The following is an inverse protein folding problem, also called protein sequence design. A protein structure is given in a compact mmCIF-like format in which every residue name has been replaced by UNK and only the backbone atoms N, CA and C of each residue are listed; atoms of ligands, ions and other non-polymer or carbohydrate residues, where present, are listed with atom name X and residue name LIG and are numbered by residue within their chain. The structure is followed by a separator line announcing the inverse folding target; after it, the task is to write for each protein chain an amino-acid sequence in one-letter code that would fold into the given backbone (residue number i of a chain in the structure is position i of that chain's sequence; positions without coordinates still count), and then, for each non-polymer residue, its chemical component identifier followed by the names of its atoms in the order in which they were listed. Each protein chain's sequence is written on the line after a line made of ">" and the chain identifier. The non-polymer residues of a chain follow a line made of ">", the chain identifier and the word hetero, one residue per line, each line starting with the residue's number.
data_IF_928798731559
#
_entry.id   IF_928798731559
#
_cell.length_a   1.000
_cell.length_b   1.000
_cell.length_c   1.000
_cell.angle_alpha   90.00
_cell.angle_beta   90.00
_cell.angle_gamma   90.00
#
_symmetry.space_group_name_H-M   'P 1'
#
loop_
_entity.id
_entity.type
_entity.pdbx_description
1 polymer ?
#
# COMPACT_ATOMS: atom_id res chain seq x y z
N UNK A 1 -74.97 46.69 31.95
CA UNK A 1 -73.66 47.33 31.89
C UNK A 1 -72.94 45.94 31.75
N UNK A 2 -72.73 46.73 30.40
CA UNK A 2 -71.57 45.37 29.88
C UNK A 2 -70.45 46.15 29.62
N UNK A 3 -69.41 45.11 29.82
CA UNK A 3 -68.23 45.71 30.38
C UNK A 3 -67.44 44.41 28.91
N UNK A 4 -66.72 45.51 28.01
CA UNK A 4 -66.01 44.99 26.67
C UNK A 4 -64.87 44.47 27.20
N UNK A 5 -64.18 43.15 26.96
CA UNK A 5 -62.86 42.54 27.05
C UNK A 5 -61.89 42.91 26.11
N UNK A 6 -61.08 43.55 26.15
CA UNK A 6 -60.37 44.33 25.09
C UNK A 6 -59.10 42.85 25.07
N UNK A 7 -59.45 42.19 23.77
CA UNK A 7 -58.13 41.24 23.51
C UNK A 7 -56.83 42.20 23.01
N UNK A 8 -55.80 42.07 23.44
CA UNK A 8 -54.23 42.42 22.91
C UNK A 8 -53.64 41.33 22.64
N UNK A 9 -54.08 41.65 21.36
CA UNK A 9 -53.09 40.81 19.78
C UNK A 9 -51.97 41.42 20.10
N UNK A 10 -50.85 40.06 20.32
CA UNK A 10 -49.30 39.83 20.42
C UNK A 10 -48.95 39.75 19.05
N UNK A 11 -48.50 40.28 18.28
CA UNK A 11 -47.59 40.47 16.90
C UNK A 11 -46.28 39.65 17.40
N UNK A 12 -46.05 38.86 16.62
CA UNK A 12 -44.87 37.74 16.82
C UNK A 12 -44.21 37.96 15.76
N UNK A 13 -43.01 38.43 15.42
CA UNK A 13 -42.10 39.03 14.69
C UNK A 13 -41.61 38.05 14.26
N UNK A 14 -41.38 37.32 13.03
CA UNK A 14 -40.37 36.35 12.75
C UNK A 14 -38.85 36.07 13.00
N UNK A 15 -38.16 35.88 13.72
CA UNK A 15 -37.24 35.58 13.85
C UNK A 15 -36.07 34.78 12.45
N UNK A 16 -35.66 35.39 11.88
CA UNK A 16 -34.94 35.36 10.72
C UNK A 16 -33.58 34.26 11.25
N UNK A 17 -33.50 32.74 11.09
CA UNK A 17 -32.16 32.22 11.97
C UNK A 17 -31.67 32.34 10.19
N UNK A 18 -30.52 33.08 10.40
CA UNK A 18 -29.45 33.05 9.15
C UNK A 18 -28.70 31.82 9.62
N UNK A 19 -28.88 30.91 8.98
CA UNK A 19 -28.12 29.50 8.82
C UNK A 19 -26.82 29.89 7.79
N UNK A 20 -25.31 30.72 8.84
CA UNK A 20 -24.14 30.86 7.97
C UNK A 20 -23.70 29.55 7.28
N UNK A 21 -23.86 29.26 6.33
CA UNK A 21 -23.08 27.57 5.97
C UNK A 21 -21.41 28.16 5.81
N UNK A 22 -21.13 27.99 6.75
CA UNK A 22 -19.58 28.59 6.68
C UNK A 22 -18.32 27.26 5.64
N UNK A 23 -18.61 27.06 4.33
CA UNK A 23 -17.75 26.31 3.15
C UNK A 23 -16.10 26.84 4.05
N UNK A 24 -15.98 25.41 4.85
CA UNK A 24 -14.29 24.91 4.60
C UNK A 24 -13.98 24.52 3.19
N UNK A 25 -13.49 25.22 3.06
CA UNK A 25 -12.34 24.96 2.14
C UNK A 25 -11.45 23.95 2.63
N UNK A 26 -11.38 23.07 2.61
CA UNK A 26 -10.16 21.76 2.72
C UNK A 26 -9.16 22.33 1.60
N UNK A 27 -7.90 22.54 2.04
CA UNK A 27 -6.82 22.63 1.05
C UNK A 27 -6.91 21.59 0.48
N UNK A 28 -7.00 21.05 -0.94
CA UNK A 28 -6.68 20.26 -2.01
C UNK A 28 -5.08 19.75 -1.71
N UNK A 29 -4.92 18.82 -0.61
CA UNK A 29 -3.18 18.03 -0.34
C UNK A 29 -2.55 18.35 -2.06
N UNK A 30 -2.08 19.19 -1.97
CA UNK A 30 -1.00 19.23 -3.29
C UNK A 30 0.18 17.81 -3.32
N UNK A 31 -0.54 16.85 -4.65
CA UNK A 31 0.09 15.31 -4.59
C UNK A 31 1.39 15.61 -5.21
N UNK A 32 2.46 15.02 -4.07
CA UNK A 32 3.46 15.20 -4.02
C UNK A 32 4.23 14.54 -5.27
N UNK A 33 4.86 15.15 -5.99
CA UNK A 33 5.77 14.23 -7.39
C UNK A 33 6.64 13.56 -6.58
N UNK A 34 6.68 12.13 -7.65
CA UNK A 34 8.05 11.43 -7.13
C UNK A 34 9.40 12.07 -7.34
N UNK A 35 10.55 11.78 -6.35
CA UNK A 35 11.43 12.31 -6.40
C UNK A 35 12.74 11.58 -6.58
N UNK A 36 13.92 11.60 -7.19
CA UNK A 36 15.11 10.83 -7.22
C UNK A 36 15.30 10.31 -5.73
N UNK A 37 15.59 9.55 -5.55
CA UNK A 37 16.06 9.13 -4.13
C UNK A 37 17.04 8.00 -4.56
N UNK A 38 17.97 7.65 -3.72
CA UNK A 38 18.91 6.21 -3.48
C UNK A 38 18.44 5.59 -1.63
N UNK A 39 18.01 4.27 -1.87
CA UNK A 39 18.24 3.78 -0.36
C UNK A 39 19.34 2.86 -0.65
N UNK A 40 19.79 2.99 0.52
CA UNK A 40 20.61 1.48 0.88
C UNK A 40 19.63 0.77 1.03
N UNK A 41 20.48 -0.98 0.69
CA UNK A 41 19.62 -1.58 1.33
C UNK A 41 20.15 -2.93 2.50
N UNK A 42 20.29 -2.55 3.07
CA UNK A 42 20.86 -2.70 4.53
C UNK A 42 19.05 -2.55 5.18
N UNK A 43 19.11 -4.05 6.12
CA UNK A 43 17.64 -4.18 6.95
C UNK A 43 18.17 -3.73 8.38
N UNK A 44 19.33 -3.56 8.89
CA UNK A 44 19.71 -3.42 10.25
C UNK A 44 19.54 -4.64 11.16
N UNK A 45 19.53 -5.61 10.27
CA UNK A 45 19.15 -6.58 10.92
C UNK A 45 17.78 -7.05 10.97
N UNK A 46 17.13 -6.38 10.51
CA UNK A 46 15.74 -7.05 9.98
C UNK A 46 15.36 -7.78 9.12
N UNK A 47 14.01 -8.49 9.23
CA UNK A 47 13.87 -9.31 8.12
C UNK A 47 13.34 -8.67 6.85
N UNK A 48 12.85 -7.19 6.64
CA UNK A 48 12.11 -6.33 5.63
C UNK A 48 12.57 -5.37 5.73
N UNK A 49 12.78 -4.39 4.28
CA UNK A 49 13.26 -2.97 4.38
C UNK A 49 12.64 -2.95 3.17
N UNK A 50 11.12 -1.83 3.33
CA UNK A 50 10.54 -1.00 2.82
C UNK A 50 11.39 -0.04 1.71
N UNK A 51 11.37 -0.16 0.19
CA UNK A 51 12.22 0.10 -0.59
C UNK A 51 11.71 1.57 -1.40
N UNK A 52 9.91 1.39 -2.07
CA UNK A 52 9.19 2.16 -2.13
C UNK A 52 7.99 1.61 -2.21
N UNK A 53 7.24 2.64 -1.19
CA UNK A 53 6.12 2.57 -0.50
C UNK A 53 4.50 2.77 -1.67
N UNK A 54 5.01 2.78 -2.84
CA UNK A 54 3.90 3.02 -3.75
C UNK A 54 3.42 4.65 -3.78
N UNK A 55 2.52 4.99 -4.54
CA UNK A 55 2.04 6.51 -4.90
C UNK A 55 1.75 7.16 -2.92
N UNK A 56 2.05 8.59 -3.01
CA UNK A 56 2.63 9.02 -4.00
C UNK A 56 4.20 9.06 -4.29
N UNK A 57 4.98 8.91 -3.58
CA UNK A 57 6.94 8.51 -3.43
C UNK A 57 6.85 8.01 -5.04
N UNK A 58 6.48 6.62 -5.98
CA UNK A 58 6.40 6.13 -6.84
C UNK A 58 5.16 6.53 -7.91
N UNK A 59 5.26 6.26 -9.08
CA UNK A 59 3.77 6.37 -9.98
C UNK A 59 2.53 5.22 -9.42
N UNK A 60 3.18 4.04 -9.45
CA UNK A 60 2.36 2.55 -9.00
C UNK A 60 2.92 1.37 -8.73
N UNK A 61 4.26 1.90 -8.67
CA UNK A 61 5.67 0.93 -7.96
C UNK A 61 5.73 1.09 -6.89
N UNK A 62 5.51 -0.73 -5.56
CA UNK A 62 5.74 -1.03 -4.74
C UNK A 62 7.10 -1.37 -4.57
N UNK A 63 7.91 -1.64 -3.43
CA UNK A 63 9.23 -2.19 -3.58
C UNK A 63 10.10 -2.35 -2.01
N UNK A 64 10.52 -3.55 -2.15
CA UNK A 64 10.65 -4.23 -0.72
C UNK A 64 12.22 -4.52 -1.26
N UNK A 65 12.92 -4.66 0.26
CA UNK A 65 14.07 -5.64 0.10
C UNK A 65 13.47 -6.80 1.34
N UNK A 66 13.59 -8.12 0.93
CA UNK A 66 13.16 -9.62 2.09
C UNK A 66 14.48 -9.78 1.92
N UNK A 67 14.35 -10.70 3.64
CA UNK A 67 16.05 -11.34 3.99
C UNK A 67 15.36 -12.39 4.41
N UNK A 68 15.32 -13.79 4.16
CA UNK A 68 14.25 -14.89 4.62
C UNK A 68 15.95 -15.72 5.52
N UNK A 69 15.44 -16.14 6.54
CA UNK A 69 16.62 -16.99 7.35
C UNK A 69 16.49 -18.55 6.65
N UNK A 70 17.30 -19.37 6.81
CA UNK A 70 16.76 -20.80 6.44
C UNK A 70 15.68 -21.26 6.97
N UNK A 71 14.75 -22.06 6.05
CA UNK A 71 13.56 -22.26 6.07
C UNK A 71 12.38 -21.23 6.17
N UNK A 72 12.85 -20.27 6.01
CA UNK A 72 11.75 -18.81 6.18
C UNK A 72 10.74 -18.99 4.86
N UNK A 73 9.85 -18.31 4.90
CA UNK A 73 9.42 -17.89 3.78
C UNK A 73 8.03 -16.55 3.86
N UNK A 74 8.00 -16.06 2.64
CA UNK A 74 7.15 -14.97 2.75
C UNK A 74 5.62 -15.50 2.68
N UNK A 75 4.92 -16.47 3.18
CA UNK A 75 3.44 -16.58 2.91
C UNK A 75 3.48 -16.70 1.43
N UNK A 76 1.88 -17.81 1.02
CA UNK A 76 1.18 -17.78 0.21
C UNK A 76 0.84 -16.37 -0.18
N UNK A 77 0.58 -15.83 -1.17
CA UNK A 77 -0.14 -14.43 -1.39
C UNK A 77 -0.06 -14.26 -3.37
N UNK A 78 -1.43 -13.62 -3.90
CA UNK A 78 -1.43 -13.28 -5.11
C UNK A 78 -0.95 -11.90 -5.24
N UNK A 79 -0.26 -11.57 -6.84
CA UNK A 79 0.08 -10.62 -7.24
C UNK A 79 -1.35 -10.01 -7.99
N UNK A 80 -2.70 -10.48 -7.77
CA UNK A 80 -3.83 -9.63 -8.08
C UNK A 80 -3.46 -8.98 -9.60
N UNK A 81 -3.95 -7.65 -9.62
CA UNK A 81 -3.84 -6.98 -10.62
C UNK A 81 -2.75 -6.03 -10.82
N UNK A 82 -1.28 -6.91 -10.33
CA UNK A 82 0.05 -6.37 -10.71
C UNK A 82 0.82 -7.77 -11.19
N UNK A 83 1.95 -7.03 -11.42
CA UNK A 83 3.09 -7.73 -11.99
C UNK A 83 3.97 -7.53 -11.43
N UNK A 84 4.86 -8.58 -10.73
CA UNK A 84 5.59 -8.62 -9.99
C UNK A 84 7.45 -8.86 -10.98
N UNK A 85 8.53 -8.36 -9.94
CA UNK A 85 9.58 -9.07 -10.15
C UNK A 85 10.34 -9.40 -8.91
N UNK A 86 10.95 -10.14 -8.90
CA UNK A 86 11.70 -10.17 -7.69
C UNK A 86 13.54 -10.37 -8.51
N UNK A 87 14.41 -9.75 -8.02
CA UNK A 87 16.09 -9.42 -8.03
C UNK A 87 16.72 -10.51 -6.82
N UNK A 88 17.52 -11.31 -7.10
CA UNK A 88 18.05 -12.17 -6.21
C UNK A 88 19.35 -11.51 -5.76
N UNK A 89 19.77 -10.99 -4.78
CA UNK A 89 20.87 -10.65 -4.29
C UNK A 89 21.57 -11.86 -3.79
N UNK A 90 21.65 -12.62 -2.82
CA UNK A 90 22.04 -13.61 -2.09
C UNK A 90 21.12 -14.48 -1.69
N UNK A 91 21.83 -15.89 -1.80
CA UNK A 91 21.12 -17.23 -0.93
C UNK A 91 20.63 -18.16 -2.04
N UNK A 92 19.52 -19.01 -1.91
CA UNK A 92 18.74 -19.43 -2.62
C UNK A 92 17.60 -19.90 -2.44
N UNK A 93 16.19 -20.42 -2.56
CA UNK A 93 15.32 -20.70 -2.67
C UNK A 93 14.74 -21.58 -3.13
N UNK A 94 13.28 -21.64 -3.54
CA UNK A 94 12.13 -22.02 -4.59
C UNK A 94 11.02 -21.23 -4.21
N UNK A 95 10.30 -21.07 -5.17
CA UNK A 95 9.38 -20.37 -5.61
C UNK A 95 7.97 -21.05 -5.94
N UNK A 96 7.12 -21.76 -5.38
CA UNK A 96 6.10 -22.17 -5.67
C UNK A 96 4.80 -21.65 -6.06
N UNK A 97 3.74 -22.42 -6.79
CA UNK A 97 2.85 -22.17 -7.45
C UNK A 97 1.66 -22.81 -6.64
N UNK A 98 0.40 -22.26 -7.53
CA UNK A 98 -0.82 -23.10 -6.84
C UNK A 98 -1.00 -24.58 -7.75
N UNK A 99 -0.59 -24.20 -8.95
CA UNK A 99 -0.34 -25.67 -9.14
C UNK A 99 0.14 -26.58 -9.32
N UNK A 100 1.27 -26.65 -7.83
CA UNK A 100 2.41 -27.36 -7.38
C UNK A 100 3.38 -27.23 -8.14
N UNK A 101 3.72 -26.67 -9.45
CA UNK A 101 4.98 -25.91 -10.32
C UNK A 101 5.98 -24.85 -9.07
N UNK A 102 6.83 -25.50 -9.58
CA UNK A 102 8.23 -24.89 -8.42
C UNK A 102 9.30 -24.06 -9.72
N UNK A 103 9.70 -23.34 -8.91
CA UNK A 103 11.35 -22.27 -10.02
C UNK A 103 12.22 -22.24 -8.63
N UNK A 104 13.22 -22.59 -9.39
CA UNK A 104 14.82 -22.21 -8.67
C UNK A 104 14.68 -20.47 -8.54
N UNK A 105 14.87 -20.01 -7.12
CA UNK A 105 15.63 -18.91 -6.77
C UNK A 105 17.07 -18.85 -6.27
N UNK A 106 17.88 -18.47 -7.08
CA UNK A 106 19.13 -17.83 -6.00
C UNK A 106 19.76 -16.59 -6.58
N UNK A 107 20.79 -16.30 -6.41
CA UNK A 107 21.85 -15.11 -6.26
C UNK A 107 21.60 -15.18 -7.89
N UNK A 108 21.64 -13.79 -8.03
CA UNK A 108 22.06 -13.26 -9.73
C UNK A 108 21.21 -13.41 -10.66
N UNK A 109 19.81 -14.32 -10.25
CA UNK A 109 18.83 -14.65 -11.15
C UNK A 109 17.74 -13.68 -11.00
N UNK A 110 16.77 -12.99 -11.89
CA UNK A 110 15.58 -12.31 -11.79
C UNK A 110 14.31 -13.43 -12.20
N UNK A 111 13.31 -13.33 -11.40
CA UNK A 111 11.92 -14.01 -11.66
C UNK A 111 10.98 -13.13 -11.68
N UNK A 112 9.71 -12.94 -12.97
CA UNK A 112 8.51 -12.53 -12.93
C UNK A 112 7.47 -13.45 -12.97
N UNK A 113 6.89 -12.57 -12.13
CA UNK A 113 5.30 -13.02 -12.41
C UNK A 113 4.24 -12.49 -12.71
N UNK A 114 3.75 -12.83 -13.46
CA UNK A 114 2.24 -12.13 -14.28
C UNK A 114 1.16 -11.46 -12.73
N UNK A 115 0.38 -11.05 -13.64
CA UNK A 115 -1.02 -10.70 -12.63
C UNK A 115 -1.40 -11.95 -12.52
N UNK A 116 -2.18 -11.94 -11.49
CA UNK A 116 -3.22 -13.23 -10.85
C UNK A 116 -2.20 -14.82 -10.53
N UNK A 117 -0.98 -14.13 -10.28
CA UNK A 117 0.07 -15.59 -10.26
C UNK A 117 -0.27 -15.78 -8.73
N UNK A 118 -0.95 -16.88 -7.86
CA UNK A 118 -0.85 -17.05 -6.63
C UNK A 118 0.73 -18.36 -6.75
N UNK A 119 1.95 -17.52 -5.63
CA UNK A 119 2.80 -17.97 -5.23
C UNK A 119 3.45 -17.59 -3.58
N UNK A 120 4.37 -18.48 -3.48
CA UNK A 120 5.59 -18.21 -2.17
C UNK A 120 6.99 -18.49 -2.39
N UNK A 121 7.53 -17.76 -1.77
CA UNK A 121 9.00 -18.04 -1.59
C UNK A 121 9.33 -18.23 -0.64
N UNK A 122 10.45 -19.42 -0.78
CA UNK A 122 10.53 -20.11 0.38
C UNK A 122 12.34 -20.85 0.61
N UNK A 123 12.71 -20.25 1.65
CA UNK A 123 14.86 -20.27 1.24
C UNK A 123 14.78 -21.48 1.52
N UNK A 124 15.22 -22.24 0.99
CA UNK A 124 15.93 -23.80 0.92
C UNK A 124 17.44 -23.71 1.30
N UNK A 125 17.75 -23.08 1.29
CA UNK A 125 19.13 -22.48 1.23
C UNK A 125 19.71 -22.92 3.14
N UNK A 126 20.79 -23.29 3.31
CA UNK A 126 21.60 -23.30 4.73
C UNK A 126 22.14 -21.49 5.03
N UNK A 127 21.86 -20.59 4.51
CA UNK A 127 22.70 -19.12 4.65
C UNK A 127 21.21 -18.23 4.41
N UNK A 128 21.08 -17.25 4.54
CA UNK A 128 19.72 -16.41 4.29
C UNK A 128 19.70 -16.03 2.96
N UNK A 129 18.62 -15.87 2.63
CA UNK A 129 18.54 -15.44 1.13
C UNK A 129 18.00 -13.88 1.22
N UNK A 130 18.34 -13.05 0.41
CA UNK A 130 17.92 -11.58 0.28
C UNK A 130 17.33 -12.17 -1.46
N UNK A 131 16.55 -10.90 -1.39
CA UNK A 131 16.32 -10.61 -2.50
C UNK A 131 15.31 -8.96 -2.64
N UNK A 132 15.13 -8.39 -3.96
CA UNK A 132 14.52 -7.10 -4.14
C UNK A 132 13.11 -7.79 -5.16
N UNK A 133 12.22 -7.12 -4.51
CA UNK A 133 10.73 -6.98 -5.46
C UNK A 133 10.35 -5.57 -5.37
N UNK A 134 9.67 -5.91 -6.96
CA UNK A 134 9.31 -5.00 -6.98
C UNK A 134 7.69 -4.96 -7.91
N UNK A 135 6.83 -4.23 -7.21
CA UNK A 135 5.42 -4.60 -7.59
C UNK A 135 4.80 -2.89 -8.40
N UNK A 136 4.27 -3.77 -9.28
CA UNK A 136 3.79 -2.60 -10.59
C UNK A 136 2.28 -2.74 -10.86
N UNK A 137 1.54 -1.67 -10.74
CA UNK A 137 0.01 -2.03 -11.57
C UNK A 137 0.00 -1.99 -12.59
N UNK A 138 -0.82 -2.94 -13.43
CA UNK A 138 -1.31 -2.90 -14.98
C UNK A 138 -2.12 -2.51 -15.04
N UNK A 139 -2.54 -1.09 -14.24
CA UNK A 139 -3.92 -0.13 -14.44
C UNK A 139 -3.55 0.94 -14.04
#
# INVERSE_FOLDING_TARGET
>A
MNLEARSKQFLAAPIAIFVSCSLFLIPAKSQEKPRLKVVELDTHGKDYLQVLAGPPESVTMKSGLEVLAPNQSVGKHSTGQHEELLVVLEGRGVMTFDDGSKLDVKANHALYCPPETEHNVTNTGSNVLRYVYVVASTK
#
